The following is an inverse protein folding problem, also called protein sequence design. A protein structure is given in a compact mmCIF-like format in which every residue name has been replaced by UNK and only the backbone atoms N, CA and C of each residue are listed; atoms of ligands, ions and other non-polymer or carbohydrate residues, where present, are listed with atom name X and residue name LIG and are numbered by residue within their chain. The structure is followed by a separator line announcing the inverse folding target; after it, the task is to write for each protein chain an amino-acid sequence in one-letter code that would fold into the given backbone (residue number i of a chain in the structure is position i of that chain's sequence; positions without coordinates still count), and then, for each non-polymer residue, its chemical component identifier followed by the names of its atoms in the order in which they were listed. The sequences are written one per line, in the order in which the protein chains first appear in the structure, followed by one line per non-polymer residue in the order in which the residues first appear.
data_IF_531965526324
#
_entry.id   IF_531965526324
#
_cell.length_a   1.000
_cell.length_b   1.000
_cell.length_c   1.000
_cell.angle_alpha   90.00
_cell.angle_beta   90.00
_cell.angle_gamma   90.00
#
_symmetry.space_group_name_H-M   'P 1'
#
loop_
_entity.id
_entity.type
_entity.pdbx_description
1 polymer ?
#
# COMPACT_ATOMS: atom_id res chain seq x y z
N UNK A 1 -14.51 -12.82 -2.11
CA UNK A 1 -15.63 -11.71 -2.30
C UNK A 1 -16.50 -11.64 -3.27
N UNK A 2 -15.93 -11.84 -4.15
CA UNK A 2 -17.08 -11.68 -5.62
C UNK A 2 -18.61 -12.65 -4.65
N UNK A 3 -19.12 -13.84 -4.69
CA UNK A 3 -19.70 -14.68 -4.09
C UNK A 3 -20.25 -14.34 -3.43
N UNK A 4 -19.93 -13.47 -2.26
CA UNK A 4 -20.66 -12.83 -0.94
C UNK A 4 -21.07 -11.95 -1.80
N UNK A 5 -20.96 -10.74 -2.32
CA UNK A 5 -21.34 -9.70 -2.70
C UNK A 5 -22.70 -9.93 -3.80
N UNK A 6 -22.77 -11.28 -4.51
CA UNK A 6 -23.50 -11.64 -5.35
C UNK A 6 -24.60 -12.15 -4.44
N UNK A 7 -24.49 -13.34 -3.23
CA UNK A 7 -25.66 -13.86 -2.63
C UNK A 7 -26.30 -13.12 -1.73
N UNK A 8 -25.40 -12.02 -1.21
CA UNK A 8 -25.73 -10.95 0.02
C UNK A 8 -26.26 -9.68 -0.24
N UNK A 9 -27.76 -9.77 0.32
CA UNK A 9 -28.11 -8.11 0.58
C UNK A 9 -27.23 -7.23 0.56
N UNK A 10 -27.65 -6.07 0.69
CA UNK A 10 -28.37 -5.06 -0.59
C UNK A 10 -27.18 -5.59 -2.01
N UNK A 11 -26.03 -5.70 -2.09
CA UNK A 11 -25.14 -5.84 -3.07
C UNK A 11 -25.79 -7.25 -4.19
N UNK A 12 -26.35 -8.05 -3.49
CA UNK A 12 -26.79 -9.32 -4.35
C UNK A 12 -28.14 -8.54 -5.64
N UNK A 13 -28.94 -7.88 -4.94
CA UNK A 13 -29.81 -6.80 -5.96
C UNK A 13 -29.00 -5.76 -6.85
N UNK A 14 -27.81 -5.16 -6.47
CA UNK A 14 -27.45 -4.13 -7.69
C UNK A 14 -26.60 -5.26 -8.53
N UNK A 15 -26.25 -6.08 -8.32
CA UNK A 15 -25.31 -7.50 -9.59
C UNK A 15 -26.95 -7.92 -10.43
N UNK A 16 -27.49 -8.46 -9.81
CA UNK A 16 -28.95 -8.92 -10.20
C UNK A 16 -29.34 -7.50 -11.14
N UNK A 17 -29.71 -6.62 -11.01
CA UNK A 17 -30.15 -5.44 -11.61
C UNK A 17 -29.45 -4.91 -12.61
N UNK A 18 -27.88 -5.42 -12.70
CA UNK A 18 -26.47 -5.22 -13.64
C UNK A 18 -26.46 -3.81 -12.97
N UNK A 19 -26.28 -3.42 -11.84
CA UNK A 19 -26.10 -1.83 -11.62
C UNK A 19 -24.36 -2.07 -10.75
N UNK A 20 -24.26 -3.33 -10.61
CA UNK A 20 -22.75 -4.07 -10.42
C UNK A 20 -22.34 -4.83 -11.20
N UNK A 21 -21.20 -4.52 -11.53
CA UNK A 21 -20.18 -5.52 -12.96
C UNK A 21 -19.27 -5.73 -11.93
N UNK A 22 -18.91 -7.13 -11.50
CA UNK A 22 -18.42 -8.16 -11.09
C UNK A 22 -17.18 -8.59 -11.75
N UNK A 23 -16.04 -7.93 -11.45
CA UNK A 23 -14.65 -8.60 -12.33
C UNK A 23 -13.87 -9.52 -11.41
N UNK A 24 -13.63 -10.43 -11.28
CA UNK A 24 -13.02 -11.39 -10.18
C UNK A 24 -11.54 -11.21 -10.54
N UNK A 25 -10.88 -11.08 -9.76
CA UNK A 25 -9.20 -11.05 -9.81
C UNK A 25 -8.98 -11.81 -9.02
N UNK A 26 -7.75 -12.94 -10.13
CA UNK A 26 -6.80 -13.20 -9.17
C UNK A 26 -5.60 -13.33 -8.95
N UNK A 27 -5.45 -13.25 -7.81
CA UNK A 27 -3.92 -12.59 -7.07
C UNK A 27 -2.56 -13.78 -7.58
N UNK A 28 -1.67 -12.91 -7.26
CA UNK A 28 -0.61 -13.49 -8.09
C UNK A 28 -0.89 -13.50 -9.64
N UNK A 29 -1.62 -12.65 -10.21
CA UNK A 29 -1.83 -12.62 -11.78
C UNK A 29 -1.78 -11.66 -12.26
N UNK A 30 -1.46 -10.99 -13.44
CA UNK A 30 -1.77 -10.09 -14.23
C UNK A 30 -2.66 -9.99 -15.09
N UNK A 31 -3.80 -9.25 -14.46
CA UNK A 31 -5.46 -9.03 -15.09
C UNK A 31 -5.55 -7.59 -15.48
N UNK A 32 -5.84 -7.34 -16.82
CA UNK A 32 -6.54 -6.85 -17.63
C UNK A 32 -7.35 -5.91 -17.22
N UNK A 33 -7.14 -4.45 -17.10
CA UNK A 33 -8.49 -3.87 -16.70
C UNK A 33 -8.98 -3.13 -17.80
N UNK A 34 -8.03 -2.26 -18.74
CA UNK A 34 -8.13 -2.10 -20.30
C UNK A 34 -7.22 -2.37 -21.38
N UNK A 35 -7.09 -1.60 -22.21
CA UNK A 35 -5.90 -1.55 -23.50
C UNK A 35 -4.11 -1.06 -23.13
N UNK A 36 -4.47 -0.23 -21.65
CA UNK A 36 -3.20 0.25 -21.58
C UNK A 36 -2.78 0.20 -19.98
N UNK A 37 -3.68 -0.77 -19.11
CA UNK A 37 -4.02 -0.74 -17.95
C UNK A 37 -3.44 -2.19 -17.49
N UNK A 38 -2.77 -2.71 -16.73
CA UNK A 38 -2.76 -3.96 -16.19
C UNK A 38 -2.43 -4.03 -15.01
N UNK A 39 -3.72 -4.73 -14.09
CA UNK A 39 -3.36 -5.28 -12.33
C UNK A 39 -2.89 -6.07 -11.83
N UNK A 40 -2.39 -6.28 -11.24
CA UNK A 40 -1.52 -7.47 -10.15
C UNK A 40 -1.84 -7.45 -8.78
N UNK A 41 -2.86 -8.54 -8.22
CA UNK A 41 -2.89 -8.38 -6.58
C UNK A 41 -1.82 -9.22 -5.82
N UNK A 42 -1.37 -8.52 -5.06
CA UNK A 42 -0.25 -9.13 -4.23
C UNK A 42 -1.01 -9.50 -3.12
N UNK A 43 -1.13 -10.51 -2.57
CA UNK A 43 -1.49 -11.28 -0.70
C UNK A 43 -0.44 -10.12 -0.38
N UNK A 44 -1.48 -9.86 1.68
CA UNK A 44 -0.51 -8.89 1.70
C UNK A 44 -0.69 -9.53 3.43
N UNK A 45 -0.09 -9.92 4.00
CA UNK A 45 0.18 -10.22 5.81
C UNK A 45 -0.65 -9.02 6.58
N UNK A 46 -2.17 -9.03 6.32
CA UNK A 46 -3.09 -8.01 6.52
C UNK A 46 -4.45 -8.71 7.22
N UNK A 47 -4.52 -8.65 8.46
CA UNK A 47 -6.50 -9.05 8.67
C UNK A 47 -7.39 -9.98 7.63
N UNK A 48 -7.07 -10.99 7.41
CA UNK A 48 -7.48 -12.15 6.57
C UNK A 48 -8.52 -12.67 7.08
N UNK A 49 -9.44 -12.48 8.03
CA UNK A 49 -10.47 -12.84 9.04
C UNK A 49 -11.66 -13.02 7.94
N UNK A 50 -11.91 -12.04 7.47
CA UNK A 50 -13.30 -11.99 6.54
C UNK A 50 -13.19 -11.56 4.72
N UNK A 51 -11.76 -11.08 5.09
CA UNK A 51 -11.21 -11.08 3.21
C UNK A 51 -9.86 -10.87 3.04
N UNK A 52 -9.20 -11.20 1.66
CA UNK A 52 -7.59 -10.85 1.61
C UNK A 52 -7.71 -9.08 1.70
N UNK A 53 -6.56 -8.93 2.24
CA UNK A 53 -5.76 -7.62 2.02
C UNK A 53 -4.46 -8.10 0.94
N UNK A 54 -4.61 -6.81 0.01
CA UNK A 54 -3.80 -7.05 -1.19
C UNK A 54 -3.37 -5.60 -1.47
N UNK A 55 -1.87 -5.85 -2.04
CA UNK A 55 -1.15 -4.78 -2.14
C UNK A 55 -1.01 -5.13 -3.70
N UNK A 56 -1.80 -3.58 -4.72
CA UNK A 56 -1.52 -3.59 -6.20
C UNK A 56 -0.20 -3.09 -7.06
N UNK A 57 -0.07 -3.87 -7.81
CA UNK A 57 0.96 -3.76 -8.61
C UNK A 57 0.18 -2.93 -10.09
N UNK A 58 -0.08 -1.38 -10.74
CA UNK A 58 -0.19 -1.25 -11.88
C UNK A 58 1.09 -0.74 -12.69
N UNK A 59 0.17 -1.95 -13.86
CA UNK A 59 1.51 -1.39 -14.99
C UNK A 59 0.55 -1.05 -16.56
N UNK A 60 1.06 0.50 -16.58
CA UNK A 60 0.42 1.76 -17.13
C UNK A 60 1.37 1.51 -18.66
N UNK A 61 1.46 2.51 -19.54
CA UNK A 61 1.56 2.72 -20.70
C UNK A 61 3.60 3.32 -20.70
N UNK A 62 3.81 3.72 -19.78
CA UNK A 62 5.00 4.80 -19.07
C UNK A 62 5.44 4.10 -17.85
N UNK A 63 5.03 3.64 -16.93
CA UNK A 63 5.30 3.31 -15.45
C UNK A 63 4.91 2.13 -14.72
N UNK A 64 5.58 1.67 -14.14
CA UNK A 64 4.89 0.55 -13.01
C UNK A 64 4.53 1.12 -11.47
N UNK A 65 3.69 0.69 -11.03
CA UNK A 65 3.12 1.22 -9.26
C UNK A 65 2.83 0.48 -8.76
N UNK A 66 3.30 0.20 -7.44
CA UNK A 66 3.46 -0.46 -6.41
C UNK A 66 2.36 0.60 -5.27
N UNK A 67 1.02 -0.11 -4.77
CA UNK A 67 0.47 0.38 -4.20
C UNK A 67 -0.45 -0.49 -3.17
N UNK A 68 0.98 -0.14 -2.12
CA UNK A 68 0.82 -1.06 -0.58
C UNK A 68 0.45 -0.14 0.42
N UNK A 69 -0.29 0.64 0.49
CA UNK A 69 -1.33 1.33 1.82
C UNK A 69 -0.90 1.03 2.64
N UNK A 70 -1.46 -0.39 3.20
CA UNK A 70 -1.73 -1.32 4.70
C UNK A 70 -1.09 -2.72 4.43
N UNK A 71 0.10 -3.35 5.77
CA UNK A 71 0.38 -4.26 5.75
C UNK A 71 1.04 -4.11 7.16
N UNK A 72 0.91 -5.11 7.91
CA UNK A 72 1.08 -5.80 9.38
C UNK A 72 2.66 -5.22 9.47
N UNK A 73 3.75 -6.07 9.10
CA UNK A 73 5.42 -6.42 8.77
C UNK A 73 5.79 -6.82 7.53
N UNK A 74 6.75 -6.20 7.28
CA UNK A 74 7.80 -6.80 6.22
C UNK A 74 7.99 -7.81 6.30
N UNK A 75 8.80 -8.58 7.98
CA UNK A 75 8.96 -9.93 7.95
C UNK A 75 7.64 -10.99 7.87
N UNK A 76 7.09 -10.63 8.28
CA UNK A 76 5.50 -11.47 7.81
C UNK A 76 5.07 -11.66 6.34
N UNK A 77 6.02 -10.56 5.50
CA UNK A 77 5.10 -10.79 3.96
C UNK A 77 5.98 -12.25 3.26
N UNK A 78 5.14 -12.83 2.44
CA UNK A 78 5.97 -14.33 2.11
C UNK A 78 7.10 -13.14 0.67
N UNK A 79 6.74 -12.27 0.31
CA UNK A 79 7.61 -11.21 -0.79
C UNK A 79 8.71 -10.47 -0.17
N UNK A 80 10.06 -10.34 -0.39
CA UNK A 80 10.95 -9.41 -0.22
C UNK A 80 10.68 -7.74 -0.51
N UNK A 81 10.27 -7.21 0.37
CA UNK A 81 9.70 -5.52 0.11
C UNK A 81 11.01 -5.19 -0.51
N UNK A 82 12.29 -5.06 -0.36
CA UNK A 82 13.49 -4.95 -1.29
C UNK A 82 13.23 -5.41 -2.52
N UNK A 83 12.52 -6.14 -2.62
CA UNK A 83 12.94 -7.51 -4.50
C UNK A 83 11.73 -6.42 -5.31
N UNK A 84 10.31 -6.43 -4.40
CA UNK A 84 9.23 -5.74 -5.07
C UNK A 84 9.19 -4.34 -5.31
N UNK A 85 10.10 -3.63 -4.47
CA UNK A 85 10.31 -2.17 -4.96
C UNK A 85 11.44 -2.37 -5.77
N UNK A 86 12.30 -2.81 -5.93
CA UNK A 86 13.31 -2.65 -7.11
C UNK A 86 12.79 -3.18 -8.48
N UNK A 87 11.28 -4.17 -8.38
CA UNK A 87 10.60 -4.13 -9.65
C UNK A 87 9.40 -3.35 -10.20
N UNK A 88 9.30 -2.15 -9.45
CA UNK A 88 8.24 -1.18 -10.03
C UNK A 88 9.40 0.36 -10.26
N UNK A 89 8.47 1.21 -10.90
CA UNK A 89 9.33 2.66 -11.16
C UNK A 89 8.79 3.53 -10.00
N UNK A 90 7.77 3.18 -9.17
CA UNK A 90 6.93 3.69 -7.79
C UNK A 90 6.86 3.26 -7.11
N UNK A 91 7.13 2.86 -5.67
CA UNK A 91 6.51 2.15 -4.56
C UNK A 91 5.66 3.40 -3.62
N UNK A 92 4.44 3.59 -3.72
CA UNK A 92 3.08 4.05 -2.77
C UNK A 92 3.33 3.08 -1.30
N UNK A 93 3.70 3.06 -0.15
CA UNK A 93 3.91 2.22 0.67
C UNK A 93 3.36 2.93 2.27
N UNK A 94 3.03 1.96 3.09
CA UNK A 94 2.30 1.96 4.40
C UNK A 94 3.49 3.18 4.76
N UNK A 95 2.99 3.80 5.66
CA UNK A 95 3.60 4.90 6.68
C UNK A 95 2.69 5.34 7.87
N UNK A 96 2.02 4.05 8.41
CA UNK A 96 0.29 4.32 9.44
C UNK A 96 0.96 5.55 10.42
N UNK A 97 2.12 4.67 10.98
CA UNK A 97 2.66 5.24 12.13
C UNK A 97 4.64 5.05 12.22
N UNK A 98 4.91 6.86 12.78
CA UNK A 98 6.24 6.92 12.77
C UNK A 98 6.44 6.38 14.18
N UNK A 99 5.91 6.60 15.36
CA UNK A 99 6.42 6.20 16.43
C UNK A 99 5.28 4.97 17.41
N UNK A 100 5.53 4.28 18.13
CA UNK A 100 4.37 3.92 19.30
C UNK A 100 4.00 4.75 20.14
N UNK A 101 4.82 5.93 20.60
CA UNK A 101 4.41 7.01 21.16
C UNK A 101 2.83 7.54 20.68
N UNK A 102 2.09 7.27 19.67
CA UNK A 102 1.24 7.98 19.00
C UNK A 102 0.04 7.42 18.98
N UNK A 103 -0.18 6.15 20.23
CA UNK A 103 -1.34 5.54 20.08
C UNK A 103 -1.17 5.31 22.02
N UNK A 104 -1.51 6.05 22.49
CA UNK A 104 -1.35 6.01 24.30
C UNK A 104 -2.13 5.29 24.87
N UNK A 105 -1.84 4.27 25.59
CA UNK A 105 -3.00 3.18 25.92
C UNK A 105 -2.95 2.46 25.12
N UNK A 106 -2.29 2.04 24.42
CA UNK A 106 -2.63 0.55 23.14
C UNK A 106 -0.60 0.35 22.69
N UNK A 107 -0.76 -0.83 22.87
CA UNK A 107 0.69 -1.47 23.03
C UNK A 107 0.68 -1.39 21.22
N UNK A 108 1.83 -0.65 20.42
CA UNK A 108 2.03 -0.53 19.36
C UNK A 108 2.09 -1.97 18.41
N UNK A 109 2.58 -2.89 19.03
CA UNK A 109 2.46 -4.69 18.85
C UNK A 109 1.37 -4.61 18.41
N UNK A 110 -0.18 -4.81 19.44
CA UNK A 110 -1.38 -4.50 18.91
C UNK A 110 -2.30 -3.87 17.83
N UNK A 111 -1.28 -3.17 17.23
CA UNK A 111 -1.15 -1.87 16.02
C UNK A 111 -0.27 -2.17 14.50
N UNK A 112 -0.79 -3.47 14.10
CA UNK A 112 0.52 -4.13 12.94
C UNK A 112 0.65 -3.55 11.63
N UNK A 113 1.70 -2.50 11.72
CA UNK A 113 2.24 -1.84 11.13
C UNK A 113 3.85 -1.74 10.95
N UNK A 114 4.61 -1.87 9.79
CA UNK A 114 5.89 -1.45 10.03
C UNK A 114 5.69 0.27 10.12
N UNK A 115 6.87 0.38 11.07
CA UNK A 115 7.07 1.99 11.75
C UNK A 115 7.71 2.58 10.81
N UNK A 116 7.37 3.68 10.25
CA UNK A 116 8.14 4.64 9.57
C UNK A 116 9.90 4.60 9.37
N UNK A 117 10.68 4.47 10.63
CA UNK A 117 11.91 4.82 10.57
C UNK A 117 12.33 3.37 10.64
N UNK A 118 11.58 2.13 10.62
CA UNK A 118 12.11 0.37 10.51
C UNK A 118 12.32 0.71 8.66
N UNK A 119 10.86 0.78 8.15
CA UNK A 119 10.35 1.04 6.54
C UNK A 119 11.93 1.92 5.99
N UNK A 120 12.23 3.11 6.24
CA UNK A 120 13.08 3.77 6.12
C UNK A 120 14.86 2.41 6.10
N UNK A 121 14.80 2.19 7.13
CA UNK A 121 16.00 1.44 7.25
C UNK A 121 15.71 0.06 6.66
N UNK A 122 15.06 -0.71 6.40
CA UNK A 122 14.90 -1.63 5.65
C UNK A 122 15.65 -1.50 4.29
N UNK A 123 14.63 -0.19 3.61
CA UNK A 123 14.74 0.52 2.27
C UNK A 123 15.60 1.13 1.99
N UNK A 124 16.52 1.70 2.81
CA UNK A 124 17.93 2.70 2.44
C UNK A 124 18.79 2.29 1.27
N UNK A 125 18.40 0.96 1.10
CA UNK A 125 19.69 0.40 0.16
C UNK A 125 19.22 0.51 -1.51
N UNK A 126 17.63 0.41 -1.33
CA UNK A 126 16.58 0.69 -2.69
C UNK A 126 16.77 2.00 -2.88
N UNK A 127 16.08 2.80 -1.68
CA UNK A 127 16.57 4.52 -2.29
C UNK A 127 17.65 4.99 -2.49
N UNK A 128 18.73 4.42 -1.94
CA UNK A 128 20.14 5.04 -2.35
C UNK A 128 20.73 4.14 -3.78
N UNK A 129 20.17 3.38 -4.81
CA UNK A 129 20.11 2.83 -5.64
C UNK A 129 19.21 3.76 -6.54
N UNK A 130 18.49 4.61 -6.27
CA UNK A 130 17.80 5.71 -6.80
C UNK A 130 16.26 5.00 -6.94
N UNK A 131 16.10 3.89 -6.50
CA UNK A 131 14.49 3.33 -6.35
C UNK A 131 13.38 4.51 -5.66
N UNK A 132 12.17 4.70 -6.28
CA UNK A 132 11.78 5.74 -5.91
C UNK A 132 10.04 5.53 -4.57
N UNK A 133 10.59 5.72 -3.58
CA UNK A 133 9.61 5.20 -2.74
C UNK A 133 8.73 6.16 -1.85
N UNK A 134 7.55 6.24 -2.04
CA UNK A 134 6.80 7.18 -1.44
C UNK A 134 5.92 6.98 -0.11
N UNK A 135 5.98 7.59 1.19
CA UNK A 135 5.14 7.03 1.98
C UNK A 135 3.84 7.29 1.76
N UNK A 136 2.76 6.28 2.10
CA UNK A 136 1.52 7.06 1.79
C UNK A 136 0.63 6.51 3.51
N UNK A 137 -0.90 6.67 3.39
CA UNK A 137 -2.03 6.16 4.79
C UNK A 137 -0.66 6.65 5.72
N UNK A 138 -0.54 7.80 5.80
CA UNK A 138 -0.52 8.60 7.26
C UNK A 138 -1.40 8.23 8.09
N UNK A 139 -1.52 8.00 9.21
CA UNK A 139 -2.57 8.15 10.44
C UNK A 139 -2.58 9.96 10.46
N UNK A 140 -3.49 10.29 11.54
CA UNK A 140 -3.56 11.12 11.70
C UNK A 140 -2.54 12.45 12.99
N UNK A 141 -2.23 10.89 13.43
CA UNK A 141 -1.61 11.25 14.47
C UNK A 141 0.14 10.84 14.09
N UNK A 142 0.58 11.20 12.69
CA UNK A 142 1.67 10.55 12.29
C UNK A 142 2.44 12.13 11.97
N UNK A 143 3.50 11.93 12.97
CA UNK A 143 4.21 13.95 13.16
C UNK A 143 4.58 13.95 10.97
N UNK A 144 4.62 13.12 10.43
CA UNK A 144 5.43 13.49 8.97
C UNK A 144 3.97 14.06 8.65
N UNK A 145 3.00 13.58 8.67
CA UNK A 145 1.73 14.69 7.94
C UNK A 145 2.15 15.89 7.86
N UNK A 146 2.95 16.71 8.84
CA UNK A 146 3.56 18.22 9.45
C UNK A 146 4.96 18.33 8.33
N UNK A 147 4.83 19.19 7.42
CA UNK A 147 5.61 19.48 6.43
C UNK A 147 7.19 19.94 6.85
N UNK A 148 6.83 21.10 8.28
CA UNK A 148 7.88 21.11 9.09
C UNK A 148 8.58 20.81 9.99
N UNK A 149 7.79 19.40 9.96
CA UNK A 149 8.29 18.51 11.02
C UNK A 149 9.87 18.01 11.37
N UNK A 150 10.35 18.09 12.41
CA UNK A 150 11.43 16.97 12.35
C UNK A 150 11.67 15.37 11.70
N UNK A 151 10.43 14.95 11.72
CA UNK A 151 10.22 13.46 11.27
C UNK A 151 10.02 13.64 9.60
N UNK A 152 9.34 14.33 8.93
CA UNK A 152 9.45 15.12 7.02
C UNK A 152 10.78 15.09 6.77
N UNK A 153 11.14 15.95 7.43
CA UNK A 153 12.74 16.35 6.95
C UNK A 153 13.64 14.78 7.09
N UNK A 154 13.23 14.30 8.21
CA UNK A 154 14.21 12.68 8.24
C UNK A 154 13.97 12.18 7.10
N UNK A 155 12.41 11.74 6.86
CA UNK A 155 11.60 11.30 5.24
C UNK A 155 12.60 11.54 4.11
N UNK A 156 12.60 12.95 3.59
CA UNK A 156 12.95 13.35 2.85
C UNK A 156 14.77 13.51 2.45
N UNK A 157 15.36 13.93 3.95
CA UNK A 157 16.79 13.82 3.76
C UNK A 157 17.58 12.36 3.67
N UNK A 158 16.83 11.03 3.75
CA UNK A 158 17.07 10.27 3.59
C UNK A 158 16.60 9.75 2.06
N UNK A 159 16.36 10.76 1.40
CA UNK A 159 16.00 10.05 -0.44
C UNK A 159 14.17 9.85 -0.55
N UNK A 160 13.50 9.33 0.82
CA UNK A 160 12.08 9.09 0.63
C UNK A 160 11.44 10.20 0.62
N UNK A 161 10.11 9.84 0.16
CA UNK A 161 9.06 10.88 -0.37
C UNK A 161 7.56 10.79 0.62
N UNK A 162 6.92 11.81 0.83
CA UNK A 162 5.55 11.52 1.64
C UNK A 162 4.60 11.92 0.42
N UNK A 163 3.40 11.09 0.35
CA UNK A 163 2.29 11.69 -0.92
C UNK A 163 1.80 12.75 -0.19
N UNK A 164 1.31 13.30 -1.02
CA UNK A 164 0.30 15.02 -0.57
C UNK A 164 -0.97 15.01 -1.29
N UNK A 165 -1.96 15.53 -0.97
CA UNK A 165 -3.25 15.19 -1.19
C UNK A 165 -3.21 15.95 -2.48
N UNK A 166 -3.86 15.34 -3.68
CA UNK A 166 -3.98 15.60 -5.46
C UNK A 166 -2.74 15.88 -6.34
N UNK A 167 -1.70 14.33 -5.15
CA UNK A 167 -0.31 14.19 -6.33
C UNK A 167 -0.98 13.40 -7.11
N UNK A 168 -0.35 13.63 -8.70
CA UNK A 168 -0.61 12.82 -9.57
C UNK A 168 0.76 12.34 -10.13
N UNK A 169 1.06 10.42 -10.08
CA UNK A 169 1.69 10.07 -10.65
C UNK A 169 1.55 9.18 -12.22
N UNK A 170 2.03 9.84 -13.14
CA UNK A 170 1.53 9.16 -14.22
C UNK A 170 1.93 7.50 -14.26
N UNK A 171 1.16 6.98 -15.01
CA UNK A 171 0.94 5.45 -15.44
C UNK A 171 1.29 5.32 -16.80
#
# INVERSE_FOLDING_TARGET
MADFLTNNGPWGLMVSEGRLDLRPVVSGEWNRIDDQLQARALLVPHRPEYSDTVGWVFRGPTQTILYLPDIDSWERWELDVEDVVAAVDVALLDASFYSGDEVPGRNIEDLPHPLVPHSMDRLQGRVDAGDRVVFTHLNNTNPALFEDSREAAEVRRRGFEIATEGQRIPL
#
